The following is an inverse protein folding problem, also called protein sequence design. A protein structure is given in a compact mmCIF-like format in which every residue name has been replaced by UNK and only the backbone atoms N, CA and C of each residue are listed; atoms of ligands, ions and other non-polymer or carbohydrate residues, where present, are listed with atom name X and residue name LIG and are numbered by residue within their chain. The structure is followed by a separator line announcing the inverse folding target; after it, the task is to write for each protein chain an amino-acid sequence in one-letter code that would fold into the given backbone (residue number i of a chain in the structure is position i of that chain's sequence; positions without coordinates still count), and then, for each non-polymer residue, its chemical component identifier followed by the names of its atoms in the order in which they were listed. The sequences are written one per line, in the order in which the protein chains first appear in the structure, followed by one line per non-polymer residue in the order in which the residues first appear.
data_IF_944940793522
#
_entry.id   IF_944940793522
#
_cell.length_a   1.000
_cell.length_b   1.000
_cell.length_c   1.000
_cell.angle_alpha   90.00
_cell.angle_beta   90.00
_cell.angle_gamma   90.00
#
_symmetry.space_group_name_H-M   'P 1'
#
loop_
_entity.id
_entity.type
_entity.pdbx_description
1 polymer ?
#
# COMPACT_ATOMS: atom_id res chain seq x y z
N UNK A 1 7.90 48.56 -51.20
CA UNK A 1 8.58 46.88 -51.01
C UNK A 1 9.77 46.89 -51.09
N UNK A 2 10.95 47.08 -49.82
CA UNK A 2 12.28 46.66 -49.75
C UNK A 2 12.07 46.34 -48.63
N UNK A 3 12.63 45.39 -47.69
CA UNK A 3 14.06 45.45 -46.90
C UNK A 3 14.11 44.21 -46.38
N UNK A 4 14.86 43.19 -46.85
CA UNK A 4 16.15 42.82 -46.68
C UNK A 4 16.52 42.02 -45.22
N UNK A 5 16.65 40.47 -46.00
CA UNK A 5 17.19 39.12 -45.14
C UNK A 5 18.65 39.65 -44.12
N UNK A 6 18.39 39.56 -43.11
CA UNK A 6 19.54 38.84 -42.21
C UNK A 6 20.15 37.56 -41.98
N UNK A 7 21.18 37.12 -42.47
CA UNK A 7 21.78 35.53 -42.15
C UNK A 7 22.53 35.77 -41.12
N UNK A 8 22.39 35.42 -39.75
CA UNK A 8 23.66 35.30 -38.64
C UNK A 8 24.29 33.98 -38.56
N UNK A 9 25.45 34.04 -38.37
CA UNK A 9 26.05 33.54 -38.78
C UNK A 9 27.02 31.92 -37.68
N UNK A 10 26.91 30.87 -37.98
CA UNK A 10 27.48 29.92 -37.47
C UNK A 10 28.77 29.82 -36.80
N UNK A 11 29.13 29.80 -35.18
CA UNK A 11 30.10 29.67 -35.16
C UNK A 11 30.50 28.29 -35.10
N UNK A 12 31.78 27.30 -35.44
CA UNK A 12 32.20 26.22 -35.22
C UNK A 12 33.50 26.33 -34.00
N UNK A 13 32.69 25.28 -33.01
CA UNK A 13 34.20 25.34 -32.03
C UNK A 13 34.67 23.76 -31.80
N UNK A 14 35.61 23.73 -31.94
CA UNK A 14 36.94 22.66 -32.65
C UNK A 14 37.45 21.57 -31.28
N UNK A 15 37.36 21.01 -30.86
CA UNK A 15 38.67 19.99 -30.40
C UNK A 15 39.33 20.32 -29.29
N UNK A 16 39.27 19.98 -28.18
CA UNK A 16 40.85 19.00 -27.36
C UNK A 16 40.17 18.37 -27.01
N UNK A 17 41.01 16.93 -27.90
CA UNK A 17 41.26 15.70 -26.62
C UNK A 17 42.27 15.89 -25.94
N UNK A 18 41.90 15.30 -24.79
CA UNK A 18 43.25 14.88 -23.36
C UNK A 18 42.96 13.35 -23.10
N UNK A 19 44.22 12.73 -23.51
CA UNK A 19 44.27 11.17 -23.08
C UNK A 19 45.47 11.24 -22.32
N UNK A 20 45.02 10.65 -20.76
CA UNK A 20 46.18 10.04 -20.64
C UNK A 20 45.75 8.57 -19.84
N UNK A 21 46.43 7.93 -20.46
CA UNK A 21 46.60 6.08 -20.18
C UNK A 21 47.99 6.30 -18.64
N UNK A 22 47.23 5.70 -17.80
CA UNK A 22 48.13 4.90 -16.52
C UNK A 22 47.36 4.20 -15.80
N UNK A 23 47.51 2.49 -16.16
CA UNK A 23 47.58 1.59 -15.37
C UNK A 23 49.01 0.95 -15.12
N UNK A 24 49.36 -0.12 -14.54
CA UNK A 24 48.40 -0.98 -13.25
C UNK A 24 49.56 -0.85 -11.95
N UNK A 25 48.95 -1.16 -10.29
CA UNK A 25 49.54 -2.12 -9.79
C UNK A 25 49.13 -2.91 -8.92
N UNK A 26 49.82 -4.53 -8.99
CA UNK A 26 49.09 -5.63 -8.48
C UNK A 26 50.51 -5.49 -6.98
N UNK A 27 49.99 -5.69 -6.19
CA UNK A 27 50.16 -6.92 -4.54
C UNK A 27 49.73 -6.10 -3.70
N UNK A 28 49.29 -7.20 -2.30
CA UNK A 28 49.57 -8.42 -2.31
C UNK A 28 48.96 -8.80 -0.96
N UNK A 29 48.63 -10.02 -0.33
CA UNK A 29 47.95 -10.55 0.78
C UNK A 29 48.83 -10.35 2.12
N UNK A 30 48.41 -10.41 3.26
CA UNK A 30 48.39 -10.85 4.57
C UNK A 30 47.43 -11.01 5.56
N UNK A 31 46.86 -11.92 5.65
CA UNK A 31 46.95 -12.62 6.80
C UNK A 31 46.84 -12.10 8.25
N UNK A 32 45.54 -12.89 8.93
CA UNK A 32 44.97 -12.79 10.11
C UNK A 32 45.53 -12.62 11.30
N UNK A 33 44.80 -12.33 12.62
CA UNK A 33 44.86 -13.27 13.68
C UNK A 33 42.90 -14.17 14.00
N UNK A 34 43.03 -15.20 14.24
CA UNK A 34 41.81 -15.84 14.84
C UNK A 34 41.82 -15.27 16.41
N UNK A 35 40.28 -15.57 16.71
CA UNK A 35 39.81 -16.14 17.48
C UNK A 35 39.08 -16.64 17.79
N UNK A 36 38.63 -17.78 17.95
CA UNK A 36 37.89 -19.11 18.69
C UNK A 36 37.18 -18.81 19.74
N UNK A 37 36.06 -19.33 19.71
CA UNK A 37 35.42 -20.08 20.63
C UNK A 37 33.75 -20.52 20.35
N UNK A 38 33.64 -21.76 20.02
CA UNK A 38 32.91 -22.88 20.32
C UNK A 38 31.23 -22.98 20.81
N UNK A 39 30.55 -23.11 20.04
CA UNK A 39 29.99 -24.87 20.31
C UNK A 39 28.44 -24.65 20.29
N UNK A 40 27.56 -25.60 19.99
CA UNK A 40 27.72 -26.92 19.09
C UNK A 40 26.63 -26.53 18.35
N UNK A 41 26.53 -27.27 17.07
CA UNK A 41 25.63 -28.02 16.20
C UNK A 41 24.58 -29.09 16.83
N UNK A 42 23.58 -29.56 16.62
CA UNK A 42 23.29 -30.76 16.28
C UNK A 42 22.62 -30.96 14.71
N UNK A 43 23.44 -31.30 13.76
CA UNK A 43 22.92 -31.39 12.35
C UNK A 43 22.57 -33.19 12.42
N UNK A 44 21.64 -33.53 11.61
CA UNK A 44 21.32 -34.82 11.74
C UNK A 44 21.24 -34.65 10.14
N UNK A 45 21.92 -35.33 9.48
CA UNK A 45 22.22 -35.54 7.98
C UNK A 45 20.98 -36.95 7.49
N UNK A 46 20.21 -36.60 6.29
CA UNK A 46 19.49 -37.22 5.22
C UNK A 46 20.64 -37.45 4.30
N UNK A 47 20.85 -38.66 3.86
CA UNK A 47 21.60 -39.38 3.20
C UNK A 47 20.33 -39.69 1.85
N UNK A 48 20.16 -39.22 0.42
CA UNK A 48 19.47 -39.47 -0.82
C UNK A 48 19.67 -41.32 -0.86
N UNK A 49 19.32 -41.81 -1.05
CA UNK A 49 18.54 -43.05 -2.60
C UNK A 49 17.86 -43.71 -2.12
N UNK A 50 16.93 -43.59 -3.05
CA UNK A 50 16.26 -44.68 -4.22
C UNK A 50 15.13 -44.17 -4.57
N UNK A 51 14.80 -44.55 -5.82
CA UNK A 51 13.88 -44.37 -6.99
C UNK A 51 12.85 -45.39 -7.37
N UNK A 52 11.82 -45.27 -8.13
CA UNK A 52 11.09 -46.23 -8.94
C UNK A 52 9.76 -47.21 -8.27
N UNK A 53 8.90 -45.95 -8.37
CA UNK A 53 7.66 -46.81 -8.65
C UNK A 53 7.13 -48.25 -8.43
N UNK A 54 5.83 -48.01 -7.87
CA UNK A 54 4.61 -48.80 -8.18
C UNK A 54 3.17 -48.58 -7.94
N UNK A 55 2.38 -48.51 -9.16
CA UNK A 55 1.06 -48.18 -8.97
C UNK A 55 -0.20 -49.21 -8.50
N UNK A 56 -1.11 -48.40 -8.24
CA UNK A 56 -2.61 -48.50 -8.19
C UNK A 56 -2.83 -49.01 -6.60
N UNK A 57 -3.94 -48.21 -6.37
CA UNK A 57 -4.83 -48.72 -5.70
C UNK A 57 -4.94 -49.50 -3.93
N UNK A 58 -5.79 -48.56 -2.97
CA UNK A 58 -6.20 -49.34 -1.72
C UNK A 58 -5.66 -48.68 -0.76
N UNK A 59 -6.28 -47.91 0.36
CA UNK A 59 -6.61 -47.83 1.60
C UNK A 59 -5.87 -49.28 2.28
N UNK A 60 -4.92 -49.18 3.23
CA UNK A 60 -4.98 -49.93 4.39
C UNK A 60 -3.60 -50.44 5.34
N UNK A 61 -3.92 -50.00 6.37
CA UNK A 61 -2.79 -50.30 7.27
C UNK A 61 -1.37 -50.72 6.92
N UNK A 62 -0.50 -49.64 7.36
CA UNK A 62 0.70 -49.55 7.87
C UNK A 62 1.43 -48.70 9.25
N UNK A 63 0.70 -49.27 10.51
CA UNK A 63 1.15 -49.54 12.09
C UNK A 63 1.36 -50.22 12.90
N UNK A 64 2.96 -50.70 12.62
CA UNK A 64 3.78 -50.75 13.64
C UNK A 64 5.39 -50.78 13.21
N UNK A 65 5.69 -50.14 14.90
CA UNK A 65 7.05 -50.84 14.98
C UNK A 65 7.41 -49.28 15.82
N UNK A 66 6.90 -49.68 17.23
CA UNK A 66 7.97 -49.13 18.41
C UNK A 66 7.08 -49.48 19.85
N UNK A 67 7.41 -50.58 20.47
CA UNK A 67 7.03 -50.64 21.52
C UNK A 67 8.01 -50.60 22.66
N UNK A 68 8.18 -49.39 23.35
CA UNK A 68 9.13 -49.71 24.54
C UNK A 68 8.54 -48.42 25.65
N UNK A 69 7.76 -48.62 25.82
CA UNK A 69 7.06 -47.80 27.46
C UNK A 69 6.27 -48.46 28.09
N UNK A 70 6.27 -49.26 29.01
CA UNK A 70 5.19 -49.92 29.86
C UNK A 70 4.36 -48.78 30.67
N UNK A 71 3.77 -48.47 30.61
CA UNK A 71 1.91 -47.98 31.23
C UNK A 71 0.84 -48.55 31.08
N UNK A 72 0.59 -49.50 31.47
CA UNK A 72 -1.16 -49.66 31.03
C UNK A 72 -2.13 -48.95 31.29
N UNK A 73 -2.08 -48.30 29.86
CA UNK A 73 -3.17 -47.54 29.14
C UNK A 73 -4.12 -48.61 29.55
N UNK A 74 -5.34 -48.19 30.78
CA UNK A 74 -6.49 -48.55 30.32
C UNK A 74 -7.74 -48.23 29.28
N UNK A 75 -7.86 -48.98 28.47
CA UNK A 75 -8.58 -48.51 27.42
C UNK A 75 -10.07 -48.26 27.71
N UNK A 76 -10.16 -48.99 28.29
CA UNK A 76 -11.51 -49.14 28.83
C UNK A 76 -11.94 -47.72 29.90
N UNK A 77 -11.14 -47.03 30.12
CA UNK A 77 -11.52 -45.84 30.77
C UNK A 77 -11.41 -44.73 29.74
N UNK A 78 -10.70 -44.72 28.63
CA UNK A 78 -10.97 -43.82 27.57
C UNK A 78 -12.33 -44.03 26.71
N UNK A 79 -13.65 -45.29 26.86
CA UNK A 79 -14.06 -45.57 25.86
C UNK A 79 -15.32 -44.88 26.45
N UNK A 80 -15.21 -44.22 28.09
CA UNK A 80 -16.82 -43.74 28.81
C UNK A 80 -16.97 -42.20 28.35
N UNK A 81 -16.77 -41.37 27.49
CA UNK A 81 -16.74 -40.61 27.91
C UNK A 81 -17.11 -39.86 26.25
N UNK A 82 -17.41 -40.81 25.40
CA UNK A 82 -18.62 -40.53 24.35
C UNK A 82 -20.13 -41.69 23.90
N UNK A 83 -20.63 -41.30 24.87
CA UNK A 83 -21.99 -41.80 24.57
C UNK A 83 -23.01 -40.16 24.15
N UNK A 84 -23.32 -40.17 22.93
CA UNK A 84 -24.06 -38.92 22.59
C UNK A 84 -25.46 -39.24 23.42
N UNK A 85 -26.14 -37.96 24.09
CA UNK A 85 -26.94 -37.64 24.23
C UNK A 85 -28.25 -37.24 23.52
N UNK A 86 -29.09 -38.00 23.79
CA UNK A 86 -30.50 -37.63 22.89
C UNK A 86 -30.82 -36.54 22.44
N UNK A 87 -30.61 -36.08 20.81
CA UNK A 87 -31.14 -34.74 20.43
C UNK A 87 -32.40 -34.25 20.80
N UNK A 88 -32.75 -33.73 22.07
CA UNK A 88 -33.77 -32.58 22.04
C UNK A 88 -33.53 -31.51 21.29
N UNK A 89 -34.52 -31.25 20.13
CA UNK A 89 -34.43 -30.25 19.62
C UNK A 89 -34.81 -28.69 20.24
N UNK A 90 -33.88 -28.09 21.17
CA UNK A 90 -34.29 -26.79 21.59
C UNK A 90 -34.55 -25.99 20.71
N UNK A 91 -35.47 -25.10 20.55
CA UNK A 91 -35.19 -24.05 19.28
C UNK A 91 -34.45 -23.09 19.84
N UNK A 92 -33.15 -22.62 19.67
CA UNK A 92 -32.36 -21.53 20.26
C UNK A 92 -32.85 -20.50 19.40
N UNK A 93 -33.60 -19.39 19.80
CA UNK A 93 -33.86 -18.51 19.50
C UNK A 93 -32.73 -17.77 19.25
N UNK A 94 -32.11 -17.63 18.55
CA UNK A 94 -30.81 -16.79 17.96
C UNK A 94 -31.22 -15.40 17.72
N UNK A 95 -31.75 -14.33 18.82
CA UNK A 95 -31.88 -13.14 18.65
C UNK A 95 -31.06 -12.05 17.70
N UNK A 96 -31.42 -11.49 16.91
CA UNK A 96 -30.21 -10.57 16.10
C UNK A 96 -29.37 -10.17 16.77
N UNK A 97 -27.87 -10.24 16.76
CA UNK A 97 -26.91 -9.80 17.28
C UNK A 97 -26.54 -8.77 16.82
N UNK A 98 -26.98 -7.70 17.02
CA UNK A 98 -26.79 -5.86 16.81
C UNK A 98 -24.91 -6.02 16.53
N UNK A 99 -24.68 -5.37 15.57
CA UNK A 99 -23.24 -5.24 15.15
C UNK A 99 -22.68 -4.35 16.43
N UNK A 100 -22.13 -4.76 17.04
CA UNK A 100 -20.91 -4.17 18.04
C UNK A 100 -20.92 -2.19 17.57
N UNK A 101 -21.28 -1.47 18.26
CA UNK A 101 -21.00 -0.46 18.07
C UNK A 101 -19.69 0.19 17.58
N UNK A 102 -19.27 0.45 16.06
CA UNK A 102 -17.92 0.76 15.39
C UNK A 102 -17.49 1.90 16.54
N UNK A 103 -16.40 1.90 16.76
CA UNK A 103 -15.64 2.48 17.76
C UNK A 103 -15.56 4.10 17.02
N UNK A 104 -16.25 4.84 17.40
CA UNK A 104 -16.50 6.33 17.02
C UNK A 104 -15.05 7.41 17.58
N UNK A 105 -14.37 7.34 16.14
CA UNK A 105 -13.26 8.07 16.10
C UNK A 105 -13.63 9.70 15.95
N UNK A 106 -13.21 10.53 17.15
CA UNK A 106 -13.63 11.87 17.46
C UNK A 106 -12.12 12.58 16.25
N UNK A 107 -13.14 12.91 15.00
CA UNK A 107 -12.26 13.92 14.40
C UNK A 107 -11.77 14.69 15.39
N UNK A 108 -10.60 15.54 15.35
CA UNK A 108 -10.18 16.50 15.67
C UNK A 108 -10.47 17.53 15.20
N UNK A 109 -11.46 18.48 15.71
CA UNK A 109 -11.87 19.61 14.99
C UNK A 109 -10.83 20.71 14.86
N UNK A 110 -10.27 20.57 14.11
CA UNK A 110 -8.82 22.03 14.20
C UNK A 110 -8.09 22.00 13.24
N UNK A 111 -7.15 20.92 12.83
CA UNK A 111 -6.42 20.22 11.96
C UNK A 111 -6.33 19.59 11.23
N UNK A 112 -5.99 19.98 9.25
CA UNK A 112 -6.49 19.24 8.58
C UNK A 112 -4.82 18.06 8.39
N UNK A 113 -4.50 17.60 7.32
CA UNK A 113 -3.01 16.68 7.32
C UNK A 113 -2.03 17.60 7.33
N UNK A 114 -0.75 17.27 8.03
CA UNK A 114 0.76 18.19 8.33
C UNK A 114 -0.20 19.51 8.74
N UNK A 115 -0.67 19.38 9.71
CA UNK A 115 -0.81 20.48 10.87
C UNK A 115 -1.52 21.96 10.07
N UNK A 116 -1.89 21.79 8.94
CA UNK A 116 -2.35 22.93 8.32
C UNK A 116 -4.04 22.88 8.67
N UNK A 117 -4.73 23.99 8.04
CA UNK A 117 -6.28 24.46 8.11
C UNK A 117 -6.93 23.79 6.38
N UNK A 118 -7.88 22.86 7.11
CA UNK A 118 -8.49 22.54 5.75
C UNK A 118 -9.97 23.55 5.38
N UNK A 119 -10.01 24.47 4.66
CA UNK A 119 -10.70 25.71 4.31
C UNK A 119 -11.67 24.68 2.88
N UNK A 120 -13.31 24.36 3.34
CA UNK A 120 -13.81 23.95 2.42
C UNK A 120 -14.19 24.96 1.28
N UNK A 121 -13.96 23.94 -0.60
CA UNK A 121 -14.03 24.59 -1.85
C UNK A 121 -14.52 23.84 -2.45
N UNK A 122 -15.84 24.49 -2.88
CA UNK A 122 -16.66 23.54 -3.97
C UNK A 122 -16.00 23.15 -5.61
N UNK A 123 -15.25 24.00 -5.74
CA UNK A 123 -14.83 24.32 -7.34
C UNK A 123 -13.75 23.80 -7.56
N UNK A 124 -13.36 22.98 -6.78
CA UNK A 124 -12.02 21.77 -7.08
C UNK A 124 -12.42 21.33 -8.38
N UNK A 125 -11.26 21.08 -9.35
CA UNK A 125 -11.54 20.51 -10.81
C UNK A 125 -11.38 19.08 -10.20
N UNK A 126 -10.50 18.44 -9.67
CA UNK A 126 -10.06 17.08 -8.68
C UNK A 126 -11.71 16.74 -8.16
N UNK A 127 -12.47 17.02 -7.80
CA UNK A 127 -13.47 16.76 -7.45
C UNK A 127 -14.22 16.03 -8.47
N UNK A 128 -14.51 16.77 -10.00
CA UNK A 128 -15.01 15.77 -10.80
C UNK A 128 -14.28 14.45 -11.12
N UNK A 129 -13.24 14.76 -11.07
CA UNK A 129 -11.80 13.22 -11.56
C UNK A 129 -11.99 11.61 -10.52
N UNK A 130 -12.07 12.58 -9.25
CA UNK A 130 -12.21 11.83 -8.29
C UNK A 130 -13.72 10.96 -8.38
N UNK A 131 -14.65 11.48 -8.25
CA UNK A 131 -16.45 11.38 -8.25
C UNK A 131 -16.77 9.59 -8.92
N UNK A 132 -16.04 9.27 -10.03
CA UNK A 132 -15.96 7.95 -10.38
C UNK A 132 -16.04 6.76 -9.14
N UNK A 133 -14.17 6.92 -8.67
CA UNK A 133 -13.47 6.32 -8.02
C UNK A 133 -14.14 6.20 -6.60
N UNK A 134 -14.92 7.42 -5.89
CA UNK A 134 -15.82 7.32 -4.90
C UNK A 134 -16.89 6.33 -5.09
N UNK A 135 -17.90 6.22 -6.03
CA UNK A 135 -18.90 5.44 -6.33
C UNK A 135 -18.55 4.23 -6.75
N UNK A 136 -17.43 3.55 -7.18
CA UNK A 136 -16.64 2.23 -7.33
C UNK A 136 -16.77 1.98 -5.44
N UNK A 137 -16.15 2.88 -4.98
CA UNK A 137 -15.95 2.56 -3.19
C UNK A 137 -17.26 2.20 -2.71
N UNK A 138 -18.42 3.29 -2.56
CA UNK A 138 -19.83 3.03 -2.27
C UNK A 138 -20.62 2.46 -2.59
N UNK A 139 -20.32 1.95 -4.24
CA UNK A 139 -21.16 0.71 -4.86
C UNK A 139 -20.53 -0.95 -4.33
N UNK A 140 -19.44 -1.00 -3.89
CA UNK A 140 -18.72 -2.34 -3.40
C UNK A 140 -17.99 -2.73 -4.43
N UNK A 141 -18.08 -2.01 -5.58
CA UNK A 141 -17.05 -2.18 -6.77
C UNK A 141 -15.82 -2.80 -6.97
N UNK A 142 -14.68 -1.58 -6.14
CA UNK A 142 -13.85 -0.62 -6.10
C UNK A 142 -12.72 -2.13 -6.25
N UNK A 143 -12.56 -3.02 -5.41
CA UNK A 143 -12.01 -4.00 -5.00
C UNK A 143 -12.52 -5.35 -5.60
N UNK A 144 -14.09 -5.22 -6.13
CA UNK A 144 -14.63 -6.36 -6.81
C UNK A 144 -13.76 -6.75 -7.69
N UNK A 145 -13.73 -8.15 -7.44
CA UNK A 145 -12.85 -9.05 -8.83
C UNK A 145 -13.47 -10.57 -8.21
N UNK A 146 -14.49 -11.06 -9.19
CA UNK A 146 -14.90 -12.28 -9.11
C UNK A 146 -13.69 -14.19 -9.33
N UNK A 147 -13.75 -14.84 -8.46
CA UNK A 147 -13.21 -15.42 -8.94
C UNK A 147 -12.80 -16.06 -10.40
N UNK A 148 -11.54 -15.96 -10.93
CA UNK A 148 -11.53 -16.26 -12.35
C UNK A 148 -11.02 -15.49 -13.19
N UNK A 149 -11.10 -13.90 -12.70
CA UNK A 149 -11.17 -12.41 -13.31
C UNK A 149 -10.65 -11.70 -12.33
N UNK A 150 -9.91 -11.84 -11.36
CA UNK A 150 -8.84 -10.94 -10.56
C UNK A 150 -7.39 -10.79 -11.07
N UNK A 151 -7.17 -9.63 -11.52
CA UNK A 151 -5.70 -9.38 -11.52
C UNK A 151 -4.76 -9.79 -10.32
N UNK A 152 -3.49 -9.48 -10.40
CA UNK A 152 -2.62 -10.20 -9.38
C UNK A 152 -2.82 -9.18 -8.23
N UNK A 153 -2.84 -7.72 -8.09
CA UNK A 153 -2.94 -6.72 -7.57
C UNK A 153 -4.06 -6.96 -6.83
N UNK A 154 -5.04 -7.13 -7.04
CA UNK A 154 -6.56 -7.70 -6.89
C UNK A 154 -6.40 -8.77 -5.40
N UNK A 155 -5.98 -10.06 -6.35
CA UNK A 155 -5.34 -11.06 -5.01
C UNK A 155 -4.47 -11.05 -4.35
N UNK A 156 -3.42 -9.99 -4.05
CA UNK A 156 -2.79 -9.62 -3.81
C UNK A 156 -3.17 -8.86 -2.12
N UNK A 157 -3.89 -8.11 -2.48
CA UNK A 157 -4.73 -6.93 -1.99
C UNK A 157 -5.71 -8.25 -0.92
N UNK A 158 -6.72 -8.99 -1.53
CA UNK A 158 -7.31 -9.68 -0.81
C UNK A 158 -6.45 -10.65 0.36
N UNK A 159 -5.42 -11.03 -0.48
CA UNK A 159 -4.38 -11.43 0.49
C UNK A 159 -3.96 -11.09 1.70
N UNK A 160 -3.22 -9.77 1.83
CA UNK A 160 -3.42 -8.60 2.37
C UNK A 160 -4.49 -8.84 3.88
N UNK A 161 -5.50 -8.72 3.26
CA UNK A 161 -6.50 -8.24 4.37
C UNK A 161 -6.44 -9.50 4.96
N UNK A 162 -7.06 -10.85 4.46
CA UNK A 162 -6.74 -12.03 5.37
C UNK A 162 -5.80 -12.18 6.79
N UNK A 163 -4.45 -11.73 5.91
CA UNK A 163 -3.38 -11.54 7.29
C UNK A 163 -3.58 -10.64 8.26
N UNK A 164 -4.15 -9.47 8.02
CA UNK A 164 -4.46 -7.88 8.79
C UNK A 164 -6.04 -8.14 9.30
N UNK A 165 -6.63 -9.18 9.62
CA UNK A 165 -8.00 -9.02 9.91
C UNK A 165 -8.10 -8.73 10.89
N UNK A 166 -7.40 -9.79 12.01
CA UNK A 166 -7.45 -9.25 13.27
C UNK A 166 -6.13 -8.26 14.03
N UNK A 167 -5.31 -7.87 12.79
CA UNK A 167 -4.63 -7.17 13.47
C UNK A 167 -4.77 -5.38 13.82
N UNK A 168 -3.97 -4.81 14.14
CA UNK A 168 -3.86 -3.30 14.45
C UNK A 168 -4.43 -2.34 13.63
N UNK A 169 -4.89 -1.26 14.01
CA UNK A 169 -5.00 -0.52 12.43
C UNK A 169 -4.29 0.19 11.83
N UNK A 170 -2.39 0.31 12.55
CA UNK A 170 -1.63 0.77 11.66
C UNK A 170 -1.13 -0.71 10.98
N UNK A 171 -1.22 -2.25 11.42
CA UNK A 171 -0.45 -3.10 10.83
C UNK A 171 -1.62 -3.28 9.21
N UNK A 172 -2.81 -2.41 9.52
CA UNK A 172 -3.53 -2.83 8.10
C UNK A 172 -3.35 -1.69 7.15
N UNK A 173 -2.80 -0.41 7.68
CA UNK A 173 -2.38 0.50 6.77
C UNK A 173 -1.28 -0.36 5.92
N UNK A 174 -0.41 -0.69 7.28
CA UNK A 174 1.37 -0.76 6.53
C UNK A 174 0.94 -1.97 5.48
N UNK A 175 0.13 -3.08 5.29
CA UNK A 175 0.53 -4.36 4.91
C UNK A 175 -0.58 -3.66 3.38
N UNK A 176 -2.01 -2.61 3.66
CA UNK A 176 -2.29 -2.14 2.55
C UNK A 176 -1.15 -1.20 1.78
N UNK A 177 -0.82 -0.48 2.58
CA UNK A 177 0.19 0.60 1.57
C UNK A 177 1.40 -0.28 0.91
N UNK A 178 1.94 -1.31 1.76
CA UNK A 178 3.06 -2.02 0.95
C UNK A 178 2.61 -3.19 -0.14
N UNK A 179 1.38 -3.45 0.19
CA UNK A 179 0.88 -4.38 -0.86
C UNK A 179 0.60 -3.35 -2.35
N UNK A 180 0.19 -2.30 -2.40
CA UNK A 180 -0.04 -1.77 -3.42
C UNK A 180 1.12 -1.11 -4.06
N UNK A 181 1.93 -0.86 -3.21
CA UNK A 181 3.51 -0.13 -3.52
C UNK A 181 3.84 -1.57 -4.26
N UNK A 182 4.12 -2.49 -4.62
CA UNK A 182 4.42 -3.73 -4.78
C UNK A 182 3.95 -4.30 -6.22
N UNK A 183 2.61 -3.88 -6.21
CA UNK A 183 1.60 -4.54 -7.42
C UNK A 183 1.00 -4.01 -8.14
N UNK A 184 1.19 -2.61 -7.99
CA UNK A 184 0.91 -1.29 -9.05
C UNK A 184 2.40 -0.81 -9.37
N UNK A 185 2.37 -0.76 -11.39
CA UNK A 185 3.57 -0.21 -11.50
C UNK A 185 3.35 1.01 -11.70
N UNK A 186 4.60 2.33 -11.07
CA UNK A 186 4.67 3.84 -11.46
C UNK A 186 4.40 4.15 -12.95
N UNK A 187 3.32 4.81 -13.13
CA UNK A 187 3.60 5.08 -14.93
C UNK A 187 2.40 6.37 -14.58
N UNK A 188 3.40 7.93 -15.57
CA UNK A 188 2.80 8.90 -15.75
C UNK A 188 1.70 8.92 -16.47
N UNK A 189 0.88 9.98 -16.14
CA UNK A 189 -0.71 9.70 -17.53
C UNK A 189 -0.13 10.33 -18.65
N UNK A 190 0.55 10.79 -18.95
CA UNK A 190 1.18 11.14 -20.10
C UNK A 190 1.44 9.94 -21.27
N UNK A 191 2.41 8.71 -20.22
CA UNK A 191 2.63 7.55 -20.90
C UNK A 191 1.40 6.53 -20.50
N UNK A 192 0.35 6.84 -20.15
CA UNK A 192 -0.60 5.61 -19.92
C UNK A 192 -2.05 5.84 -20.20
N UNK A 193 -2.28 7.20 -20.61
CA UNK A 193 -3.63 7.71 -20.95
C UNK A 193 -3.13 8.74 -22.17
N UNK A 194 -2.38 9.45 -22.51
CA UNK A 194 -2.09 10.15 -23.53
C UNK A 194 -2.29 11.42 -22.89
N UNK A 195 -3.20 11.99 -21.79
CA UNK A 195 -3.55 13.28 -21.46
C UNK A 195 -2.46 13.58 -19.98
N UNK A 196 -2.68 14.76 -19.57
CA UNK A 196 -2.09 15.36 -18.62
C UNK A 196 -1.93 14.85 -17.12
N UNK A 197 -3.10 15.06 -16.61
CA UNK A 197 -3.90 14.29 -15.61
C UNK A 197 -5.20 13.61 -16.02
N UNK A 198 -5.29 11.85 -15.50
CA UNK A 198 -6.33 11.19 -15.37
C UNK A 198 -6.38 10.33 -13.81
N UNK A 199 -6.95 10.62 -13.41
CA UNK A 199 -7.33 10.22 -11.63
C UNK A 199 -8.33 8.60 -12.40
N UNK A 200 -7.29 7.49 -12.42
CA UNK A 200 -8.08 6.39 -12.49
C UNK A 200 -8.86 5.73 -11.85
N UNK A 201 -9.98 4.96 -12.01
CA UNK A 201 -10.55 4.40 -10.60
C UNK A 201 -9.75 2.96 -9.76
N UNK A 202 -9.81 2.99 -8.87
CA UNK A 202 -9.31 1.36 -8.48
C UNK A 202 -9.29 0.34 -9.17
N UNK A 203 -10.66 -0.01 -9.88
CA UNK A 203 -11.15 -1.14 -10.64
C UNK A 203 -9.73 -0.47 -12.26
N UNK A 204 -9.94 0.65 -12.56
CA UNK A 204 -8.83 0.89 -13.59
C UNK A 204 -7.62 0.57 -13.55
N UNK A 205 -6.93 1.05 -11.98
CA UNK A 205 -5.85 0.93 -12.00
C UNK A 205 -5.34 -0.60 -11.85
N UNK A 206 -6.52 -1.19 -10.58
CA UNK A 206 -6.75 -2.98 -11.03
C UNK A 206 -6.03 -3.43 -11.96
N UNK A 207 -6.98 -3.01 -13.57
CA UNK A 207 -7.13 -3.73 -14.31
C UNK A 207 -5.63 -3.36 -15.36
N UNK A 208 -4.81 -2.41 -15.72
CA UNK A 208 -3.86 -2.08 -15.98
C UNK A 208 -2.89 -2.16 -15.28
N UNK A 209 -2.91 -2.42 -13.91
CA UNK A 209 -1.43 -2.74 -12.79
C UNK A 209 -0.74 -1.85 -13.13
N UNK A 210 -0.84 -0.29 -13.09
CA UNK A 210 -0.42 0.85 -13.19
C UNK A 210 -0.95 1.78 -13.18
N UNK A 211 -0.51 2.98 -12.54
CA UNK A 211 -0.94 4.56 -12.26
C UNK A 211 0.32 5.17 -11.82
N UNK A 212 -0.26 6.71 -11.45
CA UNK A 212 0.99 7.64 -10.86
C UNK A 212 0.39 8.04 -9.35
N UNK A 213 0.61 9.13 -8.75
CA UNK A 213 0.49 9.23 -7.40
C UNK A 213 -0.73 8.61 -6.70
N UNK A 214 -1.62 9.88 -7.79
CA UNK A 214 -2.99 9.67 -7.18
C UNK A 214 -3.98 8.83 -7.22
N UNK A 215 -3.36 7.61 -8.43
CA UNK A 215 -4.06 6.48 -8.74
C UNK A 215 -3.56 5.39 -7.67
N UNK A 216 -2.67 5.88 -7.08
CA UNK A 216 -2.17 4.51 -5.97
C UNK A 216 -2.82 5.07 -4.82
N UNK A 217 -3.06 6.78 -4.37
CA UNK A 217 -3.40 7.08 -3.17
C UNK A 217 -5.33 6.63 -3.16
N UNK A 218 -5.61 6.94 -4.39
CA UNK A 218 -7.61 6.08 -4.38
C UNK A 218 -7.26 4.80 -4.66
N UNK A 219 -6.55 3.83 -5.24
CA UNK A 219 -6.48 2.40 -4.43
C UNK A 219 -6.07 2.01 -2.86
N UNK A 220 -5.61 2.45 -2.84
CA UNK A 220 -5.14 2.55 -0.98
C UNK A 220 -6.44 3.15 -0.71
N UNK A 221 -7.14 4.31 -0.86
CA UNK A 221 -8.13 4.28 -0.46
C UNK A 221 -9.58 3.42 -0.09
N UNK A 222 -9.78 3.00 -1.36
CA UNK A 222 -10.13 1.82 -1.97
C UNK A 222 -10.56 0.73 -0.86
N UNK A 223 -9.06 -0.03 -1.04
CA UNK A 223 -8.29 -0.85 -0.24
C UNK A 223 -8.87 -1.16 1.39
N UNK A 224 -8.65 0.34 1.85
CA UNK A 224 -8.66 0.66 3.28
C UNK A 224 -10.43 0.62 3.52
N UNK A 225 -11.08 0.79 2.54
CA UNK A 225 -12.49 0.62 2.54
C UNK A 225 -12.91 -0.19 2.67
N UNK A 226 -13.09 -1.33 1.90
CA UNK A 226 -12.82 -2.60 1.88
C UNK A 226 -12.82 -3.43 2.87
N UNK A 227 -12.04 -3.02 3.46
CA UNK A 227 -11.45 -3.45 5.07
C UNK A 227 -12.26 -2.90 6.05
N UNK A 228 -13.06 -1.65 6.01
CA UNK A 228 -13.75 -1.39 6.89
C UNK A 228 -13.44 -0.28 7.65
N UNK A 229 -12.18 0.24 7.39
CA UNK A 229 -12.32 1.33 7.43
C UNK A 229 -13.39 2.63 6.45
N UNK A 230 -13.89 4.05 7.60
CA UNK A 230 -14.60 5.06 7.02
C UNK A 230 -14.25 5.68 6.14
N UNK A 231 -14.39 6.45 4.92
CA UNK A 231 -14.03 6.76 4.16
C UNK A 231 -14.20 8.24 4.75
N UNK A 232 -15.08 8.52 5.70
CA UNK A 232 -14.56 10.53 6.45
C UNK A 232 -13.45 10.34 6.99
N UNK A 233 -12.36 9.58 7.78
CA UNK A 233 -11.33 9.18 8.17
C UNK A 233 -10.63 8.92 7.48
N UNK A 234 -10.16 9.01 6.07
CA UNK A 234 -10.03 9.34 4.71
C UNK A 234 -9.54 10.51 3.78
N UNK A 235 -8.69 10.94 3.04
CA UNK A 235 -8.33 12.03 2.54
C UNK A 235 -7.61 12.10 1.31
N UNK A 236 -7.72 11.70 0.20
CA UNK A 236 -6.21 11.93 -0.60
C UNK A 236 -5.86 13.64 -0.49
N UNK A 237 -4.59 13.86 -0.56
CA UNK A 237 -3.91 15.08 0.06
C UNK A 237 -2.54 15.52 -1.75
N UNK A 238 -3.16 16.12 -2.49
CA UNK A 238 -2.08 16.63 -3.15
C UNK A 238 -1.61 17.80 -2.48
N UNK A 239 -0.51 17.80 -2.78
CA UNK A 239 0.73 18.66 -2.18
C UNK A 239 1.80 18.93 -3.06
N UNK A 240 2.96 19.43 -2.77
CA UNK A 240 4.67 20.41 -2.98
C UNK A 240 5.41 19.33 -2.36
N UNK A 241 5.82 18.79 -2.85
CA UNK A 241 6.84 17.90 -2.24
C UNK A 241 8.33 19.07 -2.37
N UNK A 242 8.39 19.88 -1.17
CA UNK A 242 9.24 20.92 -1.24
C UNK A 242 10.76 20.17 -1.61
N UNK A 243 11.44 19.31 -1.53
CA UNK A 243 12.72 18.30 -1.06
C UNK A 243 13.22 17.95 -2.20
N UNK A 244 11.81 17.20 -2.96
CA UNK A 244 12.24 16.53 -4.41
C UNK A 244 11.87 18.05 -5.45
N UNK A 245 10.70 18.51 -5.46
CA UNK A 245 10.37 19.46 -6.09
C UNK A 245 9.40 19.31 -7.42
N UNK A 246 8.64 18.82 -6.57
CA UNK A 246 6.88 18.52 -7.59
C UNK A 246 5.92 18.35 -7.12
N UNK A 247 4.86 18.34 -7.70
CA UNK A 247 3.37 17.81 -7.08
C UNK A 247 3.01 16.27 -7.31
N UNK A 248 2.48 16.48 -6.05
CA UNK A 248 2.49 14.73 -5.34
C UNK A 248 1.23 14.65 -5.24
N UNK A 249 0.81 13.53 -4.63
CA UNK A 249 -0.48 12.95 -3.86
C UNK A 249 -0.18 11.82 -3.34
N UNK A 250 -1.26 11.51 -2.24
CA UNK A 250 -0.79 10.87 -0.63
C UNK A 250 -1.97 10.55 -0.43
N UNK A 251 -2.81 9.56 0.42
CA UNK A 251 -3.65 9.26 1.26
C UNK A 251 -3.48 9.37 2.40
N UNK A 252 -4.02 10.25 3.12
CA UNK A 252 -3.81 10.76 4.88
C UNK A 252 -5.52 10.06 5.35
N UNK A 253 -5.04 9.38 6.09
CA UNK A 253 -5.65 8.08 7.17
C UNK A 253 -5.65 8.73 8.33
N UNK A 254 -6.65 9.70 9.08
CA UNK A 254 -7.07 9.89 10.66
C UNK A 254 -7.06 8.60 11.62
N UNK A 255 -6.68 8.38 12.52
CA UNK A 255 -7.01 7.29 13.69
C UNK A 255 -6.15 7.79 14.83
N UNK A 256 -7.62 7.86 15.88
CA UNK A 256 -7.23 8.27 17.38
C UNK A 256 -6.44 9.80 17.15
N UNK A 257 -7.17 10.65 16.46
CA UNK A 257 -6.33 11.98 16.40
C UNK A 257 -5.02 12.32 15.97
N UNK A 258 -4.37 11.82 15.21
CA UNK A 258 -3.12 11.16 14.83
C UNK A 258 -3.45 11.10 13.18
N UNK A 259 -2.85 11.74 11.74
CA UNK A 259 -2.64 11.75 10.65
C UNK A 259 -1.85 10.61 10.08
N UNK A 260 -2.05 9.22 9.75
CA UNK A 260 -1.10 8.95 8.65
C UNK A 260 -1.04 8.76 7.64
N UNK A 261 0.11 9.08 6.60
CA UNK A 261 0.43 9.23 5.79
C UNK A 261 0.61 7.94 4.85
N UNK A 262 -0.22 7.32 3.52
CA UNK A 262 0.45 6.43 3.33
C UNK A 262 0.49 7.02 1.23
N UNK A 263 1.51 6.31 1.06
CA UNK A 263 2.79 7.38 -0.34
C UNK A 263 3.23 5.98 -0.66
N UNK A 264 2.98 6.35 -2.21
CA UNK A 264 3.66 5.11 -3.31
C UNK A 264 5.27 5.34 -3.55
N UNK A 265 6.02 6.18 -2.64
CA UNK A 265 7.08 6.60 -2.57
C UNK A 265 8.53 5.95 -1.50
N UNK A 266 7.16 5.27 -0.52
CA UNK A 266 7.92 4.70 0.26
C UNK A 266 6.92 3.54 1.05
N UNK A 267 7.54 2.58 1.56
CA UNK A 267 6.55 1.63 1.85
C UNK A 267 6.34 1.51 3.57
N UNK A 268 7.22 2.43 4.10
CA UNK A 268 6.79 2.74 5.73
C UNK A 268 5.29 3.94 5.90
N UNK A 269 4.35 3.46 6.29
CA UNK A 269 3.12 4.40 7.02
C UNK A 269 3.89 5.32 8.08
N UNK A 270 4.17 6.83 7.47
CA UNK A 270 4.85 8.07 8.54
C UNK A 270 3.70 8.55 9.01
N UNK A 271 3.77 8.63 10.35
CA UNK A 271 2.92 10.38 10.41
C UNK A 271 3.24 11.55 9.62
N UNK A 272 1.98 12.84 9.53
CA UNK A 272 2.86 13.38 8.37
C UNK A 272 3.36 14.32 9.11
N UNK A 273 3.50 14.27 10.81
CA UNK A 273 4.76 14.64 11.37
C UNK A 273 5.77 14.66 10.97
N UNK A 274 6.05 13.56 10.23
CA UNK A 274 7.59 13.38 9.80
C UNK A 274 8.09 13.33 8.59
N UNK A 275 6.94 14.10 7.94
CA UNK A 275 6.82 14.42 6.42
C UNK A 275 6.75 15.93 6.74
N UNK A 276 8.10 17.02 6.91
CA UNK A 276 8.23 18.48 7.34
C UNK A 276 8.14 19.02 5.40
N UNK A 277 8.30 18.45 4.68
CA UNK A 277 8.93 18.85 3.00
C UNK A 277 7.52 18.95 2.68
N UNK A 278 6.68 17.77 3.06
CA UNK A 278 5.07 18.03 2.29
C UNK A 278 4.31 19.21 2.55
N UNK A 279 3.96 19.86 1.56
CA UNK A 279 3.23 21.25 1.63
C UNK A 279 1.99 21.16 1.21
N UNK A 280 0.75 20.45 1.71
CA UNK A 280 -0.02 20.72 1.10
C UNK A 280 -0.89 21.55 0.50
N UNK A 281 -1.68 21.58 -0.31
CA UNK A 281 -2.41 22.25 -1.37
C UNK A 281 -4.01 22.54 -1.25
N UNK A 282 -4.06 20.46 -1.66
CA UNK A 282 -5.66 20.60 -1.10
C UNK A 282 -6.07 18.94 -1.32
N UNK A 283 -7.16 19.04 -0.48
CA UNK A 283 -7.46 17.23 -0.22
C UNK A 283 -8.52 17.29 -1.11
N UNK A 284 -9.18 15.94 -1.01
CA UNK A 284 -10.66 15.65 -0.97
C UNK A 284 -10.81 14.53 -0.18
N UNK A 285 -11.72 14.10 0.74
CA UNK A 285 -12.25 13.66 1.59
C UNK A 285 -14.00 13.34 1.64
N UNK A 286 -14.29 12.61 1.33
CA UNK A 286 -15.71 12.22 1.61
C UNK A 286 -16.70 12.95 0.59
N UNK A 287 -15.99 13.11 -1.00
CA UNK A 287 -16.76 13.92 -1.80
C UNK A 287 -16.80 15.50 -2.09
N UNK A 288 -15.62 15.62 -1.05
CA UNK A 288 -15.81 17.20 -0.64
C UNK A 288 -14.52 17.78 -0.85
N UNK A 289 -13.94 19.05 -1.59
CA UNK A 289 -12.92 19.32 -1.62
C UNK A 289 -12.29 20.84 -0.59
N UNK A 290 -11.20 20.68 -0.21
CA UNK A 290 -10.29 21.42 0.93
C UNK A 290 -9.35 22.21 0.60
N UNK A 291 -9.15 23.39 0.45
CA UNK A 291 -7.61 24.20 0.62
C UNK A 291 -7.25 24.26 1.31
N UNK A 292 -6.18 23.96 1.71
CA UNK A 292 -4.56 23.65 2.89
C UNK A 292 -4.49 25.03 2.56
N UNK A 293 -4.37 25.41 4.26
CA UNK A 293 -3.82 26.49 4.53
C UNK A 293 -3.20 26.77 6.06
N UNK A 294 -2.37 28.00 5.82
CA UNK A 294 -2.02 28.16 7.28
C UNK A 294 -2.73 28.83 8.52
N UNK A 295 -3.05 29.01 9.61
CA UNK A 295 -3.76 29.97 10.62
C UNK A 295 -2.66 30.58 11.15
N UNK A 296 -3.10 32.34 10.62
CA UNK A 296 -2.49 33.23 10.72
C UNK A 296 -3.36 34.52 12.16
N UNK A 297 -2.79 34.30 13.31
CA UNK A 297 -4.16 34.68 14.43
C UNK A 297 -5.66 34.11 14.30
N UNK A 298 -6.80 35.03 14.53
CA UNK A 298 -7.96 33.87 14.33
C UNK A 298 -8.36 33.99 12.93
N UNK A 299 -7.73 34.27 11.95
CA UNK A 299 -7.73 34.07 10.29
C UNK A 299 -7.09 32.83 9.55
N UNK A 300 -7.89 32.15 8.49
CA UNK A 300 -7.28 31.10 7.76
C UNK A 300 -6.97 31.97 6.45
N UNK A 301 -5.57 31.49 5.87
CA UNK A 301 -4.88 31.69 5.11
C UNK A 301 -4.60 30.69 3.75
N UNK A 302 -4.79 30.57 2.74
CA UNK A 302 -4.40 29.69 1.85
C UNK A 302 -3.83 30.25 0.82
N UNK A 303 -2.91 29.47 0.30
CA UNK A 303 -1.66 30.46 -1.29
C UNK A 303 -2.68 30.85 -2.28
N UNK A 304 -2.50 31.38 -3.05
CA UNK A 304 -3.02 31.49 -4.44
C UNK A 304 -2.81 31.25 -5.44
N UNK A 305 -2.44 29.60 -5.38
CA UNK A 305 -2.00 28.79 -6.64
C UNK A 305 -3.21 28.36 -7.73
N UNK A 306 -2.48 28.83 -8.74
CA UNK A 306 -3.28 28.12 -9.96
C UNK A 306 -3.74 26.47 -10.17
N UNK A 307 -4.37 26.50 -8.94
CA UNK A 307 -5.10 24.62 -8.76
C UNK A 307 -5.26 23.77 -9.87
N UNK A 308 -5.45 24.51 -11.10
CA UNK A 308 -5.77 24.10 -12.29
C UNK A 308 -5.01 23.51 -12.93
N UNK A 309 -3.80 23.72 -12.67
CA UNK A 309 -2.47 23.35 -13.44
C UNK A 309 -1.47 22.00 -12.30
N UNK A 310 -2.13 22.03 -11.31
CA UNK A 310 -1.42 21.44 -10.63
C UNK A 310 -2.09 19.35 -10.77
N UNK A 311 -1.67 19.01 -11.65
CA UNK A 311 -1.30 17.64 -12.24
C UNK A 311 -0.32 17.18 -10.98
N UNK A 312 -0.91 16.40 -10.03
CA UNK A 312 0.37 15.21 -9.44
C UNK A 312 0.88 14.20 -10.07
N UNK A 313 1.62 13.41 -9.76
CA UNK A 313 2.52 12.12 -10.49
C UNK A 313 3.28 12.40 -12.08
N UNK A 314 3.22 13.90 -12.87
CA UNK A 314 3.47 14.06 -13.74
C UNK A 314 5.44 14.53 -13.44
N UNK A 315 5.52 13.74 -12.12
CA UNK A 315 6.94 14.19 -11.90
C UNK A 315 8.34 12.85 -12.25
N UNK A 316 9.00 13.26 -11.61
CA UNK A 316 10.53 12.16 -12.12
C UNK A 316 9.61 10.50 -11.37
N UNK A 317 9.81 9.40 -12.32
CA UNK A 317 9.58 8.34 -11.99
C UNK A 317 10.94 7.45 -10.86
N UNK A 318 10.31 7.14 -9.46
CA UNK A 318 11.11 6.77 -8.58
C UNK A 318 11.19 5.16 -9.04
#
# INVERSE_FOLDING_TARGET
MKRSIKISNIAAFAFSAFSLAFSPNISSASALPSSRMSGAMYSVDFAADTARALTLGGVANLLSLATNAIGTIDVAALTRSLQPEPAGWVKESVAPEQPAARPAIAVPTGSAAFGTVAIPFKRLAALKKFAPSLSEMTDGTAIDCSAGKCSEAATAIKVAFTKTSQSSIRDKLNAVNVTINHTIRYSRDIDTYKVADYWATPAETLSRQRGDCEDFAILKMAALHAEGIDLKDMSVVVLFDQKRHFYHAVLSVAVNGNRFILDNMRDEVLPDTKLPDYVPLYSIADGRGYLHGTRTGAKQVASAMPLEKVAPGEGVAF
#
